data_IF_692697370595
#
_entry.id   IF_692697370595
#
_cell.length_a   1.000
_cell.length_b   1.000
_cell.length_c   1.000
_cell.angle_alpha   90.00
_cell.angle_beta   90.00
_cell.angle_gamma   90.00
#
_symmetry.space_group_name_H-M   'P 1'
#
loop_
_entity.id
_entity.type
_entity.pdbx_description
1 polymer ?
#
# COMPACT_ATOMS: atom_id res chain seq x y z
N UNK A 1 17.02 26.95 2.19
CA UNK A 1 18.09 26.69 3.01
C UNK A 1 18.89 25.31 2.47
N UNK A 2 20.09 25.70 2.22
CA UNK A 2 21.04 24.59 1.81
C UNK A 2 21.48 23.42 2.85
N UNK A 3 21.11 22.01 2.51
CA UNK A 3 22.08 20.80 3.62
C UNK A 3 22.74 20.24 2.72
N UNK A 4 23.71 20.00 3.10
CA UNK A 4 25.09 18.95 3.26
C UNK A 4 24.41 17.74 3.27
N UNK A 5 25.52 16.44 2.78
CA UNK A 5 25.15 14.97 2.88
C UNK A 5 25.64 14.96 4.50
N UNK A 6 26.59 15.78 4.73
CA UNK A 6 27.00 15.15 6.59
C UNK A 6 25.83 15.91 7.04
N UNK A 7 25.28 16.76 6.99
CA UNK A 7 24.30 16.79 7.82
C UNK A 7 22.97 16.21 7.49
N UNK A 8 23.03 15.31 6.32
CA UNK A 8 21.84 14.58 6.87
C UNK A 8 22.37 13.24 7.61
N UNK A 9 23.97 12.69 7.14
CA UNK A 9 24.35 11.58 7.87
C UNK A 9 24.62 11.87 9.36
N UNK A 10 25.04 13.05 9.75
CA UNK A 10 24.64 13.70 11.70
C UNK A 10 23.27 13.41 11.88
N UNK A 11 22.08 14.10 10.99
CA UNK A 11 21.02 13.70 11.52
C UNK A 11 20.24 12.38 11.87
N UNK A 12 20.67 11.60 10.60
CA UNK A 12 20.35 9.85 10.95
C UNK A 12 21.32 9.70 12.16
N UNK A 13 22.52 9.64 12.05
CA UNK A 13 23.08 9.16 13.20
C UNK A 13 22.54 9.78 15.18
N UNK A 14 22.19 11.06 14.72
CA UNK A 14 21.73 11.39 15.86
C UNK A 14 20.40 11.13 16.28
N UNK A 15 19.44 10.52 15.26
CA UNK A 15 17.92 9.69 15.29
C UNK A 15 18.48 8.30 15.71
N UNK A 16 19.60 7.43 15.53
CA UNK A 16 19.58 6.29 15.88
C UNK A 16 19.77 6.27 17.12
N UNK A 17 20.78 6.87 17.41
CA UNK A 17 21.21 6.71 18.91
C UNK A 17 20.44 7.16 19.70
N UNK A 18 19.52 8.51 19.76
CA UNK A 18 18.35 8.48 20.73
C UNK A 18 17.19 7.37 20.74
N UNK A 19 16.50 6.85 19.39
CA UNK A 19 15.84 5.32 19.73
C UNK A 19 16.52 4.45 19.47
N UNK A 20 17.57 4.19 19.81
CA UNK A 20 18.08 2.49 20.55
C UNK A 20 18.78 2.60 22.10
N UNK A 21 18.56 3.14 22.74
CA UNK A 21 18.44 3.42 24.22
C UNK A 21 19.14 1.88 24.70
N UNK A 22 18.80 0.80 24.52
CA UNK A 22 19.46 -0.04 24.50
C UNK A 22 20.50 -0.73 24.01
N UNK A 23 21.34 -0.06 23.34
CA UNK A 23 22.28 -0.28 22.49
C UNK A 23 23.39 1.25 22.61
N UNK A 24 23.09 2.04 23.39
CA UNK A 24 24.02 3.72 22.92
C UNK A 24 23.65 4.21 24.85
N UNK A 25 22.50 2.97 25.49
CA UNK A 25 22.62 3.59 27.21
C UNK A 25 22.29 2.49 27.89
N UNK A 26 22.03 3.01 29.55
CA UNK A 26 21.56 1.63 30.25
C UNK A 26 20.37 1.20 30.36
N UNK A 27 19.39 1.65 29.06
CA UNK A 27 17.94 0.76 29.09
C UNK A 27 18.25 -0.72 28.78
N UNK A 28 17.43 -1.38 29.46
CA UNK A 28 17.38 -2.75 29.50
C UNK A 28 16.37 -2.95 28.08
N UNK A 29 16.54 -3.80 27.34
CA UNK A 29 14.75 -4.55 26.12
C UNK A 29 15.46 -6.03 25.89
N UNK A 30 14.96 -6.99 26.70
CA UNK A 30 15.22 -7.83 26.84
C UNK A 30 14.62 -8.74 25.87
N UNK A 31 13.73 -8.66 24.87
CA UNK A 31 12.25 -8.38 23.84
C UNK A 31 12.76 -7.89 22.67
N UNK A 32 12.67 -8.48 21.99
CA UNK A 32 12.45 -7.52 20.00
C UNK A 32 10.49 -6.59 20.49
N UNK A 33 9.86 -7.21 21.22
CA UNK A 33 8.71 -6.17 21.18
C UNK A 33 8.96 -5.15 22.27
N UNK A 34 9.52 -5.11 23.11
CA UNK A 34 10.14 -4.23 24.10
C UNK A 34 10.81 -3.29 23.70
N UNK A 35 12.17 -3.51 22.06
CA UNK A 35 12.58 -2.48 21.61
C UNK A 35 11.39 -1.94 20.91
N UNK A 36 10.61 -2.22 20.20
CA UNK A 36 9.57 -1.76 19.27
C UNK A 36 9.13 -0.81 19.91
N UNK A 37 8.36 -1.14 21.36
CA UNK A 37 7.56 -0.54 22.04
C UNK A 37 8.46 0.93 22.17
N UNK A 38 9.41 0.89 23.03
CA UNK A 38 10.40 2.05 23.38
C UNK A 38 11.04 2.76 22.38
N UNK A 39 11.10 2.30 21.44
CA UNK A 39 11.56 2.69 20.19
C UNK A 39 10.50 3.94 19.66
N UNK A 40 9.00 3.51 19.40
CA UNK A 40 8.05 4.16 19.32
C UNK A 40 7.35 5.00 20.45
N UNK A 41 7.74 4.72 21.45
CA UNK A 41 7.45 5.51 22.72
C UNK A 41 8.44 6.89 22.30
N UNK A 42 9.48 6.56 22.14
CA UNK A 42 10.48 8.18 22.19
C UNK A 42 10.34 8.73 20.49
N UNK A 43 9.98 7.73 19.40
CA UNK A 43 9.36 8.69 18.65
C UNK A 43 8.93 9.63 18.55
N UNK A 44 7.36 9.13 19.31
CA UNK A 44 6.36 9.99 19.72
C UNK A 44 6.64 11.21 20.81
N UNK A 45 7.71 11.08 21.54
CA UNK A 45 7.67 12.21 22.32
C UNK A 45 9.13 12.89 21.87
N UNK A 46 10.05 12.71 20.81
CA UNK A 46 10.45 13.69 20.06
C UNK A 46 10.08 14.00 19.02
N UNK A 47 9.11 13.77 18.56
CA UNK A 47 8.13 14.51 17.48
C UNK A 47 6.91 15.70 18.10
N UNK A 48 7.22 15.33 19.36
CA UNK A 48 6.01 16.52 20.67
C UNK A 48 4.72 15.98 19.61
N UNK A 49 4.40 14.62 19.38
CA UNK A 49 3.02 14.67 19.06
C UNK A 49 1.88 13.59 20.10
N UNK A 50 1.07 15.13 20.61
CA UNK A 50 0.19 14.40 21.91
C UNK A 50 -0.98 14.23 21.69
N UNK A 51 -1.79 14.32 19.84
CA UNK A 51 -2.96 13.53 19.63
C UNK A 51 -2.54 12.56 18.12
N UNK A 52 -3.59 11.78 18.23
CA UNK A 52 -3.51 10.43 16.93
C UNK A 52 -3.61 11.68 15.63
N UNK A 53 -4.37 12.69 15.45
CA UNK A 53 -4.22 13.21 14.22
C UNK A 53 -2.74 13.71 13.55
N UNK A 54 -2.00 14.09 14.84
CA UNK A 54 -0.57 14.79 14.61
C UNK A 54 -0.02 13.03 14.26
N UNK A 55 0.21 12.52 14.51
CA UNK A 55 0.53 11.12 14.41
C UNK A 55 0.56 10.50 12.91
N UNK A 56 -1.04 10.46 12.32
CA UNK A 56 -1.35 10.74 11.28
C UNK A 56 -1.30 11.67 10.47
N UNK A 57 -1.09 13.01 10.67
CA UNK A 57 -0.79 13.85 9.48
C UNK A 57 1.09 13.90 9.88
N UNK A 58 1.74 13.15 10.49
CA UNK A 58 3.37 12.95 10.36
C UNK A 58 3.70 12.00 9.54
N UNK A 59 2.35 11.34 8.85
CA UNK A 59 3.13 10.44 7.54
C UNK A 59 3.48 11.09 6.52
N UNK A 60 4.85 10.74 5.60
CA UNK A 60 5.56 11.35 4.84
C UNK A 60 4.55 11.97 3.68
N UNK A 61 4.18 12.75 3.18
CA UNK A 61 2.98 13.24 1.92
C UNK A 61 4.12 13.02 0.79
N UNK A 62 5.29 13.18 0.86
CA UNK A 62 6.43 12.30 -0.14
C UNK A 62 6.17 11.23 -0.73
N UNK A 63 5.61 10.24 -0.08
CA UNK A 63 5.25 8.86 0.05
C UNK A 63 4.09 8.50 -0.88
N UNK A 64 4.34 7.16 -2.04
CA UNK A 64 3.38 6.60 -2.75
C UNK A 64 2.23 6.96 -2.33
N UNK A 65 1.28 6.71 -3.10
CA UNK A 65 -0.29 7.38 -2.45
C UNK A 65 -0.83 5.95 -1.52
N UNK A 66 -0.58 4.70 -2.09
CA UNK A 66 -1.11 3.28 -1.35
C UNK A 66 -0.22 3.32 -0.44
N UNK A 67 1.42 2.88 -0.40
CA UNK A 67 2.11 3.31 0.37
C UNK A 67 1.95 4.43 1.65
N UNK A 68 1.09 5.30 1.87
CA UNK A 68 0.97 6.83 2.45
C UNK A 68 -0.41 6.25 2.97
N UNK A 69 -1.46 5.62 2.52
CA UNK A 69 -2.46 5.03 2.84
C UNK A 69 -2.44 4.26 3.94
N UNK A 70 -1.69 2.93 3.46
CA UNK A 70 -1.23 1.82 4.42
C UNK A 70 -0.56 2.32 6.09
N UNK A 71 0.16 3.44 5.80
CA UNK A 71 0.87 3.67 6.98
C UNK A 71 -0.10 4.53 7.68
N UNK A 72 -1.12 5.01 7.28
CA UNK A 72 -1.79 5.97 7.84
C UNK A 72 -3.08 4.70 8.54
N UNK A 73 -3.59 3.68 7.73
CA UNK A 73 -4.21 2.52 8.88
C UNK A 73 -3.29 2.12 9.53
N UNK A 74 -1.73 1.46 9.24
CA UNK A 74 -1.38 0.91 10.49
C UNK A 74 -1.45 1.54 11.87
N UNK A 75 -1.19 3.37 11.41
CA UNK A 75 -0.93 4.06 12.62
C UNK A 75 -2.57 4.42 13.27
N UNK A 76 -3.43 4.33 12.51
CA UNK A 76 -4.88 4.34 12.98
C UNK A 76 -4.96 2.98 14.12
N UNK A 77 -4.79 2.08 13.40
CA UNK A 77 -5.00 0.75 14.06
C UNK A 77 -4.02 0.53 15.63
N UNK A 78 -3.34 0.89 15.65
CA UNK A 78 -2.44 0.83 16.85
C UNK A 78 -2.62 0.47 18.01
N UNK A 79 -4.09 1.19 18.91
CA UNK A 79 -4.51 1.55 19.74
C UNK A 79 -5.56 0.34 19.66
N UNK A 80 -6.08 -0.75 19.76
CA UNK A 80 -7.45 -1.57 19.16
C UNK A 80 -8.41 -1.06 18.71
N UNK A 81 -7.84 0.21 17.80
CA UNK A 81 -9.57 0.60 16.92
C UNK A 81 -9.65 -0.55 16.07
N UNK A 82 -11.07 -0.92 16.59
CA UNK A 82 -11.61 -2.12 15.44
C UNK A 82 -12.00 -1.68 14.01
N UNK A 83 -11.45 -0.69 14.08
CA UNK A 83 -11.92 -0.03 12.47
C UNK A 83 -11.46 -0.82 11.02
N UNK A 84 -10.37 -1.91 11.41
CA UNK A 84 -9.82 -2.59 10.22
C UNK A 84 -9.57 -3.92 10.94
N UNK A 85 -10.42 -5.07 11.96
CA UNK A 85 -9.82 -6.36 11.93
C UNK A 85 -10.39 -7.39 10.35
N UNK A 86 -9.64 -8.35 10.33
CA UNK A 86 -9.50 -9.09 8.81
C UNK A 86 -10.99 -9.21 8.11
N UNK A 87 -12.09 -9.33 9.05
CA UNK A 87 -13.55 -9.73 8.65
C UNK A 87 -14.16 -8.33 8.15
N UNK A 88 -13.97 -7.02 9.34
CA UNK A 88 -14.71 -6.06 9.04
C UNK A 88 -13.62 -5.41 7.56
N UNK A 89 -12.60 -5.57 7.26
CA UNK A 89 -11.71 -5.37 6.58
C UNK A 89 -12.12 -5.19 5.00
N UNK A 90 -12.34 -6.95 4.97
CA UNK A 90 -13.27 -7.55 3.74
C UNK A 90 -14.79 -6.77 3.59
N UNK A 91 -15.53 -6.54 4.67
CA UNK A 91 -16.77 -5.87 4.44
C UNK A 91 -16.46 -4.84 4.41
N UNK A 92 -15.64 -3.63 4.67
CA UNK A 92 -15.91 -2.75 4.70
C UNK A 92 -15.34 -2.49 2.70
N UNK A 93 -14.17 -3.19 2.28
CA UNK A 93 -14.27 -3.25 0.72
C UNK A 93 -15.51 -3.78 -0.18
N UNK A 94 -16.47 -4.27 1.01
CA UNK A 94 -17.28 -4.64 0.08
C UNK A 94 -18.57 -3.33 -0.11
N UNK A 95 -18.37 -3.06 0.83
CA UNK A 95 -19.36 -1.09 1.13
C UNK A 95 -19.19 -0.28 0.21
N UNK A 96 -17.98 -0.68 0.30
CA UNK A 96 -17.32 0.87 -0.63
C UNK A 96 -17.18 0.10 -1.68
N UNK A 97 -17.79 -0.85 -2.43
CA UNK A 97 -17.39 -1.33 -3.71
C UNK A 97 -19.12 -0.83 -4.23
N UNK A 98 -20.10 -1.45 -3.48
CA UNK A 98 -21.68 -1.09 -3.32
C UNK A 98 -21.79 0.00 -3.34
N UNK A 99 -20.90 1.48 -2.59
CA UNK A 99 -21.02 2.66 -2.50
C UNK A 99 -20.81 3.12 -3.98
N UNK A 100 -19.55 2.64 -4.59
CA UNK A 100 -19.32 3.23 -5.96
C UNK A 100 -19.82 2.65 -6.72
N UNK A 101 -20.86 1.24 -6.89
CA UNK A 101 -21.97 0.98 -8.03
C UNK A 101 -23.19 1.99 -8.08
N UNK A 102 -23.80 2.45 -6.63
CA UNK A 102 -24.62 3.36 -6.48
C UNK A 102 -24.22 4.62 -7.05
N UNK A 103 -23.16 4.99 -6.90
CA UNK A 103 -22.48 6.41 -7.09
C UNK A 103 -22.75 6.05 -9.02
N UNK A 104 -22.19 5.18 -9.60
CA UNK A 104 -21.95 4.92 -10.83
C UNK A 104 -23.19 4.59 -11.68
N UNK A 105 -24.32 4.46 -10.81
CA UNK A 105 -25.62 4.29 -11.11
C UNK A 105 -26.58 5.85 -11.16
N UNK A 106 -26.05 6.68 -10.15
CA UNK A 106 -26.08 8.07 -9.95
C UNK A 106 -25.78 8.98 -11.47
N UNK A 107 -24.52 8.12 -11.85
CA UNK A 107 -24.04 9.06 -13.07
C UNK A 107 -23.73 10.70 -12.40
N UNK A 108 -23.01 10.57 -10.97
CA UNK A 108 -22.36 11.79 -10.26
C UNK A 108 -21.14 11.58 -10.37
N UNK A 109 -20.64 12.05 -10.84
CA UNK A 109 -18.85 12.38 -11.13
C UNK A 109 -18.04 12.51 -9.81
N UNK A 110 -18.81 13.55 -8.79
CA UNK A 110 -18.14 13.82 -7.60
C UNK A 110 -18.38 12.79 -6.39
N UNK A 111 -19.40 12.08 -6.54
CA UNK A 111 -19.68 10.94 -5.85
C UNK A 111 -19.09 9.87 -6.30
N UNK A 112 -18.77 9.35 -7.72
CA UNK A 112 -17.84 8.37 -8.06
C UNK A 112 -16.85 8.79 -7.79
N UNK A 113 -15.63 10.00 -7.85
CA UNK A 113 -14.58 10.11 -7.01
C UNK A 113 -14.07 9.62 -6.03
N UNK A 114 -15.37 10.28 -5.08
CA UNK A 114 -15.12 10.37 -3.71
C UNK A 114 -14.91 8.69 -2.95
N UNK A 115 -16.00 7.61 -4.49
CA UNK A 115 -16.64 6.23 -3.55
C UNK A 115 -15.25 5.45 -4.43
N UNK A 116 -14.95 5.79 -5.21
CA UNK A 116 -12.94 5.29 -5.95
C UNK A 116 -12.13 5.74 -4.79
N UNK A 117 -11.83 6.88 -4.31
CA UNK A 117 -11.14 7.05 -3.35
C UNK A 117 -11.13 6.36 -2.03
N UNK A 118 -12.33 5.99 -1.90
CA UNK A 118 -12.66 5.11 -0.75
C UNK A 118 -12.27 3.71 -0.52
N UNK A 119 -12.43 3.16 -1.92
CA UNK A 119 -12.33 1.88 -1.69
C UNK A 119 -11.25 1.59 -1.88
N UNK A 120 -10.22 2.66 -3.08
CA UNK A 120 -8.15 2.15 -3.01
C UNK A 120 -8.11 2.46 -1.41
N UNK A 121 -8.56 3.20 -0.48
CA UNK A 121 -7.93 3.56 0.75
C UNK A 121 -7.80 2.23 1.79
N UNK A 122 -9.45 1.73 1.48
CA UNK A 122 -10.13 0.36 1.96
C UNK A 122 -9.11 -0.72 1.44
N UNK A 123 -8.99 -0.71 0.49
CA UNK A 123 -7.91 -2.05 0.08
C UNK A 123 -6.39 -1.76 0.49
N UNK A 124 -6.15 -0.52 0.57
CA UNK A 124 -4.63 -0.55 0.76
C UNK A 124 -5.03 -0.70 2.69
N UNK A 125 -5.81 -0.74 3.53
CA UNK A 125 -5.96 -0.85 4.86
C UNK A 125 -6.23 -2.51 4.90
N UNK A 126 -6.64 -3.28 3.92
CA UNK A 126 -6.90 -4.66 4.13
C UNK A 126 -5.62 -5.16 3.89
N UNK A 127 -4.93 -4.79 2.89
CA UNK A 127 -3.28 -5.10 2.73
C UNK A 127 -2.48 -5.01 3.51
N UNK A 128 -2.87 -3.81 4.74
CA UNK A 128 -1.99 -3.47 5.78
C UNK A 128 -2.73 -4.68 6.85
N UNK A 129 -3.77 -5.20 7.00
CA UNK A 129 -4.17 -6.19 7.91
C UNK A 129 -4.00 -7.44 7.97
N UNK A 130 -3.32 -7.94 5.97
CA UNK A 130 -3.16 -9.17 5.88
C UNK A 130 -1.65 -9.00 5.65
N UNK A 131 -0.69 -8.30 6.60
CA UNK A 131 0.64 -8.33 6.22
C UNK A 131 1.27 -7.86 5.36
N UNK A 132 0.93 -7.42 3.92
CA UNK A 132 1.43 -7.24 2.55
C UNK A 132 1.50 -5.77 2.14
N UNK A 133 2.41 -5.67 1.31
CA UNK A 133 2.70 -4.25 0.96
C UNK A 133 2.33 -3.43 -0.13
N UNK A 134 0.59 -3.17 -0.25
CA UNK A 134 -0.27 -2.42 -0.88
C UNK A 134 0.56 -1.97 -2.13
N UNK A 135 1.34 -1.10 -2.25
CA UNK A 135 2.10 -0.88 -3.13
C UNK A 135 3.27 -1.77 -4.10
N UNK A 136 3.98 -2.74 -3.58
CA UNK A 136 4.77 -4.25 -3.95
C UNK A 136 3.46 -4.98 -4.61
N UNK A 137 2.38 -5.54 -4.03
CA UNK A 137 1.36 -6.39 -4.78
C UNK A 137 0.41 -5.23 -5.61
N UNK A 138 0.68 -4.09 -5.44
CA UNK A 138 0.10 -3.57 -6.74
C UNK A 138 1.32 -3.29 -8.21
N UNK A 139 2.21 -3.18 -7.81
CA UNK A 139 3.64 -2.99 -9.00
C UNK A 139 3.88 -4.04 -9.40
N UNK A 140 3.84 -5.67 -8.57
CA UNK A 140 4.01 -6.84 -8.97
C UNK A 140 3.06 -7.21 -10.32
N UNK A 141 1.51 -7.17 -9.73
CA UNK A 141 0.12 -7.10 -10.55
C UNK A 141 0.29 -6.19 -11.61
N UNK A 142 1.31 -4.86 -11.89
CA UNK A 142 0.92 -4.41 -13.20
C UNK A 142 1.89 -4.49 -13.89
N UNK A 143 3.27 -5.52 -12.91
CA UNK A 143 4.28 -5.86 -14.29
C UNK A 143 4.06 -6.88 -14.78
N UNK A 144 3.18 -8.24 -14.00
CA UNK A 144 2.65 -9.40 -14.74
C UNK A 144 1.28 -9.31 -15.71
N UNK A 145 0.56 -8.31 -15.95
CA UNK A 145 -0.41 -7.81 -16.22
C UNK A 145 1.02 -7.15 -17.81
N UNK A 146 1.44 -6.46 -17.86
CA UNK A 146 2.75 -6.36 -19.15
C UNK A 146 2.96 -7.28 -19.48
N UNK A 147 3.58 -8.36 -18.85
CA UNK A 147 4.39 -9.21 -19.51
C UNK A 147 3.26 -10.09 -20.26
N UNK A 148 2.11 -10.42 -19.68
CA UNK A 148 0.78 -10.91 -20.38
C UNK A 148 0.77 -10.02 -21.63
N UNK A 149 0.57 -8.88 -21.63
CA UNK A 149 0.16 -8.18 -23.02
C UNK A 149 1.47 -8.58 -23.69
N UNK A 150 2.52 -8.31 -23.64
CA UNK A 150 3.51 -8.91 -23.95
C UNK A 150 3.86 -9.75 -25.00
N UNK A 151 3.28 -10.91 -24.06
CA UNK A 151 3.27 -12.46 -25.02
C UNK A 151 2.20 -12.80 -25.98
N UNK A 152 0.57 -11.75 -25.76
CA UNK A 152 0.16 -11.86 -26.66
C UNK A 152 -0.08 -11.06 -27.45
N UNK A 153 1.20 -9.90 -27.70
CA UNK A 153 1.41 -8.96 -28.86
C UNK A 153 2.85 -10.02 -29.83
N UNK A 154 3.37 -10.70 -29.25
CA UNK A 154 4.39 -11.54 -29.62
C UNK A 154 3.05 -12.96 -30.44
N UNK A 155 2.51 -13.32 -29.67
CA UNK A 155 1.42 -14.40 -30.21
C UNK A 155 0.80 -13.98 -31.72
N UNK A 156 0.20 -13.42 -31.45
CA UNK A 156 -0.80 -12.53 -32.76
C UNK A 156 0.79 -11.86 -33.61
N UNK A 157 2.11 -11.23 -33.37
CA UNK A 157 2.30 -11.12 -34.45
C UNK A 157 3.14 -12.76 -35.05
N UNK A 158 3.23 -13.64 -34.06
CA UNK A 158 3.04 -14.65 -35.09
C UNK A 158 2.42 -15.78 -36.27
N UNK A 159 1.62 -14.98 -35.66
CA UNK A 159 0.22 -15.51 -36.19
C UNK A 159 0.07 -14.83 -37.36
N UNK A 160 0.78 -13.46 -38.18
CA UNK A 160 0.39 -12.57 -39.03
C UNK A 160 -0.84 -12.15 -38.65
N UNK A 161 -1.54 -11.84 -37.24
CA UNK A 161 -2.97 -11.40 -36.98
C UNK A 161 -2.65 -10.04 -36.19
N UNK A 162 -2.79 -8.89 -36.66
CA UNK A 162 -2.78 -7.60 -35.31
C UNK A 162 -4.07 -7.71 -34.87
N UNK A 163 -3.17 -7.60 -33.14
CA UNK A 163 -4.22 -7.77 -32.01
C UNK A 163 -5.26 -6.92 -31.82
N UNK A 164 -5.70 -5.32 -32.90
CA UNK A 164 -6.43 -4.72 -32.99
C UNK A 164 -7.89 -5.20 -33.33
N UNK A 165 -7.77 -6.58 -34.29
CA UNK A 165 -8.11 -7.36 -35.14
C UNK A 165 -8.88 -8.50 -34.36
N UNK A 166 -8.78 -8.61 -33.12
CA UNK A 166 -9.36 -9.71 -32.33
C UNK A 166 -10.98 -9.13 -31.56
N UNK A 167 -12.18 -10.26 -31.90
CA UNK A 167 -12.53 -10.21 -31.16
C UNK A 167 -12.53 -10.12 -29.71
N UNK A 168 -13.84 -9.45 -28.73
CA UNK A 168 -13.48 -9.49 -27.36
C UNK A 168 -13.65 -11.05 -26.96
N UNK A 169 -14.05 -12.05 -27.52
CA UNK A 169 -14.13 -13.38 -27.09
C UNK A 169 -12.67 -14.12 -27.61
N UNK A 170 -11.88 -13.97 -28.59
CA UNK A 170 -10.42 -14.25 -28.79
C UNK A 170 -9.45 -13.42 -27.81
N UNK A 171 -9.86 -12.52 -27.42
CA UNK A 171 -8.99 -11.64 -26.51
C UNK A 171 -8.88 -12.25 -25.16
N UNK A 172 -10.15 -12.30 -24.89
CA UNK A 172 -10.37 -13.04 -23.79
C UNK A 172 -9.77 -14.38 -23.35
N UNK A 173 -9.73 -15.14 -24.24
CA UNK A 173 -9.42 -16.37 -25.15
C UNK A 173 -7.68 -16.38 -24.70
N UNK A 174 -7.09 -15.74 -25.44
CA UNK A 174 -5.86 -15.63 -25.09
C UNK A 174 -4.87 -14.86 -23.83
N UNK A 175 -5.84 -13.75 -23.77
CA UNK A 175 -5.55 -13.42 -22.22
C UNK A 175 -5.44 -14.28 -20.75
N UNK A 176 -6.77 -15.17 -21.07
CA UNK A 176 -7.10 -16.09 -19.99
C UNK A 176 -5.63 -17.60 -20.03
N UNK A 177 -5.28 -17.81 -21.29
CA UNK A 177 -4.47 -18.58 -21.87
C UNK A 177 -2.81 -18.10 -21.40
N UNK A 178 -2.61 -17.03 -21.92
CA UNK A 178 -1.13 -16.39 -21.33
C UNK A 178 -1.05 -16.01 -19.67
N UNK A 179 -2.14 -15.71 -19.03
CA UNK A 179 -1.94 -15.74 -17.40
C UNK A 179 -1.48 -16.65 -17.14
N UNK A 180 -2.20 -18.31 -17.44
CA UNK A 180 -2.36 -19.26 -17.04
C UNK A 180 -0.53 -19.76 -17.58
N UNK A 181 0.16 -20.04 -18.56
CA UNK A 181 1.19 -19.87 -18.74
C UNK A 181 2.20 -19.03 -18.17
N UNK A 182 2.30 -18.32 -17.65
CA UNK A 182 2.93 -17.19 -17.21
C UNK A 182 3.03 -17.48 -15.64
N UNK A 183 1.69 -18.10 -14.77
CA UNK A 183 1.77 -18.39 -13.70
C UNK A 183 2.47 -20.01 -13.59
N UNK A 184 2.50 -21.16 -14.62
CA UNK A 184 3.14 -22.54 -14.41
C UNK A 184 4.79 -22.22 -14.33
N UNK A 185 5.04 -21.53 -15.10
CA UNK A 185 6.60 -20.76 -14.90
C UNK A 185 7.35 -20.08 -14.20
N UNK A 186 6.61 -19.58 -12.90
CA UNK A 186 6.97 -19.21 -11.79
C UNK A 186 6.98 -19.73 -10.51
#
# INVERSE_FOLDING_TARGET
EHFTLEDVCTDICNKLIVRHPHVFSTVQADTTEEVLKNWDAIKEETKHQTTRTQTLEAVAKTLPALMRAQKVCKRAMKDHNRFLCNESALASVTECKHTLEEAMHMEDPEQITRAMGELLFCCAGMAQTLGLSAEQVLTDTTNQFISCFRVMEETCAAENRPMETLSNGEWNALWKKTRRSLEEED
#
